data_IF_586602393824
#
_entry.id   IF_586602393824
#
_cell.length_a   1.000
_cell.length_b   1.000
_cell.length_c   1.000
_cell.angle_alpha   90.00
_cell.angle_beta   90.00
_cell.angle_gamma   90.00
#
_symmetry.space_group_name_H-M   'P 1'
#
loop_
_entity.id
_entity.type
_entity.pdbx_description
1 polymer ?
#
# COMPACT_ATOMS: atom_id res chain seq x y z
N UNK A 1 -13.58 3.19 11.70
CA UNK A 1 -12.48 3.60 11.54
C UNK A 1 -11.56 2.39 11.40
N UNK A 2 -11.37 1.63 11.47
CA UNK A 2 -10.31 0.41 12.09
C UNK A 2 -9.29 0.96 10.19
N UNK A 3 -9.72 0.71 9.27
CA UNK A 3 -8.84 1.27 8.21
C UNK A 3 -8.24 2.11 8.33
N UNK A 4 -8.77 3.47 8.69
CA UNK A 4 -7.75 4.64 9.08
C UNK A 4 -6.68 4.57 10.04
N UNK A 5 -6.86 3.75 10.81
CA UNK A 5 -6.02 3.52 11.92
C UNK A 5 -4.53 2.71 11.62
N UNK A 6 -5.21 1.88 10.81
CA UNK A 6 -4.07 0.76 10.20
C UNK A 6 -3.53 1.38 9.31
N UNK A 7 -3.91 2.44 8.22
CA UNK A 7 -3.69 3.03 7.27
C UNK A 7 -2.69 4.06 7.82
N UNK A 8 -2.51 4.61 8.79
CA UNK A 8 -2.05 6.01 9.74
C UNK A 8 -0.98 5.36 9.90
N UNK A 9 -0.65 3.75 10.76
CA UNK A 9 0.37 2.40 11.21
C UNK A 9 1.77 2.44 10.14
N UNK A 10 0.70 1.93 9.14
CA UNK A 10 1.26 1.01 8.04
C UNK A 10 2.32 2.53 7.23
N UNK A 11 1.27 3.43 7.16
CA UNK A 11 2.70 4.69 6.46
C UNK A 11 3.47 5.25 7.25
N UNK A 12 3.51 5.75 9.00
CA UNK A 12 4.34 5.52 9.55
C UNK A 12 5.90 4.51 9.33
N UNK A 13 5.09 3.11 9.39
CA UNK A 13 6.02 2.20 9.24
C UNK A 13 6.81 2.04 7.75
N UNK A 14 6.17 2.89 7.18
CA UNK A 14 6.65 2.44 5.10
C UNK A 14 7.15 4.28 5.06
N UNK A 15 6.72 5.09 5.82
CA UNK A 15 7.13 6.72 5.20
C UNK A 15 8.20 6.95 4.59
N UNK A 16 9.56 6.42 4.72
CA UNK A 16 10.82 6.58 4.66
C UNK A 16 11.54 5.73 3.58
N UNK A 17 10.03 4.51 2.92
CA UNK A 17 10.81 3.22 2.00
C UNK A 17 10.01 3.84 0.56
N UNK A 18 9.04 4.63 1.20
CA UNK A 18 7.63 5.46 0.02
C UNK A 18 8.44 6.48 -0.74
N UNK A 19 7.51 6.59 -2.11
CA UNK A 19 7.88 8.19 -2.68
C UNK A 19 7.31 9.57 -1.38
N UNK A 20 6.77 10.21 -1.60
CA UNK A 20 6.49 11.61 -1.18
C UNK A 20 5.32 11.58 -1.89
N UNK A 21 5.01 11.42 -2.74
CA UNK A 21 3.88 11.50 -3.81
C UNK A 21 2.66 10.36 -2.86
N UNK A 22 3.41 9.40 -2.73
CA UNK A 22 2.81 8.18 -2.42
C UNK A 22 2.24 8.51 -1.22
N UNK A 23 2.90 8.97 -0.25
CA UNK A 23 2.68 9.71 0.70
C UNK A 23 1.99 10.46 1.50
N UNK A 24 2.14 11.54 0.39
CA UNK A 24 1.01 12.83 0.48
C UNK A 24 -0.05 12.45 0.20
N UNK A 25 -0.32 11.28 -0.90
CA UNK A 25 -1.87 11.05 -1.66
C UNK A 25 -2.56 10.09 -0.21
N UNK A 26 -1.67 9.31 0.48
CA UNK A 26 -2.57 8.72 1.56
C UNK A 26 -3.06 9.45 2.36
N UNK A 27 -1.71 10.56 3.27
CA UNK A 27 -2.08 11.25 3.84
C UNK A 27 -3.99 12.25 3.32
N UNK A 28 -3.89 12.60 2.60
CA UNK A 28 -5.04 13.24 1.79
C UNK A 28 -6.64 12.14 1.85
N UNK A 29 -6.35 11.23 1.41
CA UNK A 29 -7.42 10.08 1.52
C UNK A 29 -7.31 9.45 2.89
N UNK A 30 -6.95 9.70 4.08
CA UNK A 30 -7.17 9.07 5.18
C UNK A 30 -7.97 10.62 5.40
N UNK A 31 -7.56 11.63 5.30
CA UNK A 31 -8.16 13.05 6.05
C UNK A 31 -9.32 13.14 5.18
N UNK A 32 -9.70 12.71 3.75
CA UNK A 32 -10.85 12.82 2.89
C UNK A 32 -11.99 11.72 3.83
N UNK A 33 -11.66 10.62 4.13
CA UNK A 33 -12.13 9.63 4.87
C UNK A 33 -12.50 9.70 6.34
N UNK A 34 -11.97 10.36 7.23
CA UNK A 34 -11.95 11.29 8.10
C UNK A 34 -12.96 12.37 8.32
N UNK A 35 -12.86 12.79 6.99
CA UNK A 35 -14.31 14.24 7.12
C UNK A 35 -15.86 13.64 6.86
N UNK A 36 -15.93 12.48 6.36
CA UNK A 36 -16.81 11.31 5.84
C UNK A 36 -17.85 10.56 6.50
N UNK A 37 -16.41 10.12 6.90
CA UNK A 37 -16.99 8.84 7.95
C UNK A 37 -18.35 8.74 8.86
N UNK A 38 -18.63 9.96 9.77
CA UNK A 38 -19.25 9.82 10.52
C UNK A 38 -20.85 11.54 9.77
N UNK A 39 -20.81 10.87 8.44
CA UNK A 39 -22.09 11.52 7.50
C UNK A 39 -23.00 10.82 7.47
N UNK A 40 -24.05 10.76 6.98
CA UNK A 40 -25.28 10.11 6.45
C UNK A 40 -25.15 9.71 4.95
N UNK A 41 -23.75 9.89 4.60
CA UNK A 41 -23.60 9.50 2.96
C UNK A 41 -22.93 8.88 2.86
N UNK A 42 -23.34 7.57 2.55
CA UNK A 42 -23.42 6.22 2.97
C UNK A 42 -22.39 6.32 1.37
N UNK A 43 -22.83 6.20 0.14
CA UNK A 43 -21.85 6.31 -1.02
C UNK A 43 -20.96 6.82 -1.11
N UNK A 44 -20.81 8.31 -0.31
CA UNK A 44 -19.40 8.96 -0.33
C UNK A 44 -18.26 8.53 1.00
N UNK A 45 -18.76 7.69 1.98
CA UNK A 45 -18.08 7.10 2.93
C UNK A 45 -17.49 5.80 2.38
N UNK A 46 -18.14 4.91 1.37
CA UNK A 46 -17.94 3.74 0.22
C UNK A 46 -16.58 4.33 -0.38
N UNK A 47 -17.22 5.10 -1.29
CA UNK A 47 -16.02 6.03 -2.30
C UNK A 47 -14.90 6.02 -1.76
N UNK A 48 -14.95 7.20 -0.60
CA UNK A 48 -13.38 6.95 0.33
C UNK A 48 -13.05 5.75 0.63
N UNK A 49 -13.32 5.24 1.26
CA UNK A 49 -13.26 3.80 1.59
C UNK A 49 -12.38 3.12 1.03
N UNK A 50 -12.91 2.97 -0.48
CA UNK A 50 -12.37 2.28 -1.60
C UNK A 50 -11.31 3.13 -2.22
N UNK A 51 -11.03 4.08 -2.47
CA UNK A 51 -9.70 5.55 -2.87
C UNK A 51 -8.92 5.00 -1.64
N UNK A 52 -8.88 5.13 -0.15
CA UNK A 52 -7.65 4.59 1.00
C UNK A 52 -7.47 3.36 0.82
N UNK A 53 -8.56 2.25 0.45
CA UNK A 53 -7.93 0.90 0.35
C UNK A 53 -6.87 0.94 -1.36
N UNK A 54 -6.99 1.22 -2.51
CA UNK A 54 -6.08 1.22 -3.17
C UNK A 54 -4.75 2.12 -3.08
N UNK A 55 -4.72 3.26 -2.37
CA UNK A 55 -3.84 3.78 -2.11
C UNK A 55 -3.09 2.95 -1.73
N UNK A 56 -3.43 2.37 -0.43
CA UNK A 56 -2.66 1.11 0.30
C UNK A 56 -2.00 0.04 -0.45
N UNK A 57 -2.69 -0.42 -1.01
CA UNK A 57 -2.56 -1.69 -2.38
C UNK A 57 -1.19 -0.84 -2.87
N UNK A 58 -1.27 0.11 -3.69
CA UNK A 58 -0.17 1.30 -4.04
C UNK A 58 1.32 1.24 -3.71
N UNK A 59 1.12 1.21 -2.13
CA UNK A 59 2.04 1.47 -1.45
C UNK A 59 2.69 0.11 -1.73
N UNK A 60 1.80 -1.07 -0.96
CA UNK A 60 2.53 -2.52 -1.12
C UNK A 60 3.33 -2.93 -1.68
N UNK A 61 2.40 -2.73 -3.34
CA UNK A 61 3.38 -2.69 -4.63
C UNK A 61 4.87 -1.91 -4.66
N UNK A 62 4.41 -0.57 -4.69
CA UNK A 62 5.75 0.10 -4.42
C UNK A 62 6.76 -0.32 -3.76
N UNK A 63 6.34 -0.97 -2.42
CA UNK A 63 7.35 -1.59 -1.31
C UNK A 63 8.41 -2.59 -1.98
N UNK A 64 7.48 -3.56 -2.67
CA UNK A 64 7.66 -4.89 -3.10
C UNK A 64 8.21 -4.51 -4.49
N UNK A 65 8.21 -3.67 -5.33
CA UNK A 65 9.35 -3.14 -6.33
C UNK A 65 10.29 -2.53 -5.43
N UNK A 66 10.64 -1.85 -4.60
CA UNK A 66 11.74 -0.83 -4.21
C UNK A 66 12.51 -2.54 -3.42
N UNK A 67 11.59 -3.39 -2.64
CA UNK A 67 12.21 -4.41 -2.09
C UNK A 67 12.64 -6.00 -3.23
N UNK A 68 12.50 -5.36 -4.36
CA UNK A 68 13.22 -6.46 -5.40
C UNK A 68 14.85 -6.17 -5.44
N UNK A 69 15.93 -6.94 -5.06
CA UNK A 69 16.97 -6.30 -5.13
C UNK A 69 16.99 -5.94 -6.38
N UNK A 70 17.56 -4.67 -6.69
CA UNK A 70 18.48 -4.66 -8.01
C UNK A 70 19.48 -6.13 -8.32
N UNK A 71 18.79 -6.84 -8.62
CA UNK A 71 19.91 -7.79 -9.22
C UNK A 71 20.61 -7.23 -10.44
N UNK A 72 22.18 -7.38 -10.09
CA UNK A 72 22.92 -6.78 -11.16
C UNK A 72 22.30 -7.68 -13.01
N UNK A 73 22.42 -6.76 -13.74
CA UNK A 73 22.01 -7.35 -15.31
C UNK A 73 23.18 -8.22 -15.80
N UNK A 74 23.24 -9.88 -15.22
CA UNK A 74 23.94 -11.05 -15.59
C UNK A 74 22.70 -12.10 -16.04
N UNK A 75 23.00 -12.64 -16.77
CA UNK A 75 22.27 -14.05 -17.44
C UNK A 75 20.66 -14.47 -17.29
N UNK A 76 20.50 -15.04 -18.12
CA UNK A 76 19.21 -15.96 -18.05
C UNK A 76 19.62 -17.13 -17.37
N UNK A 77 18.48 -17.54 -16.20
CA UNK A 77 18.37 -18.55 -15.53
C UNK A 77 16.69 -18.72 -14.67
N UNK A 78 16.02 -19.84 -15.88
CA UNK A 78 15.69 -20.54 -15.03
C UNK A 78 15.96 -21.61 -14.45
N UNK A 79 15.12 -22.16 -13.17
CA UNK A 79 15.69 -23.76 -12.57
C UNK A 79 16.08 -22.73 -11.13
N UNK A 80 15.27 -23.37 -9.93
CA UNK A 80 14.89 -25.06 -9.92
C UNK A 80 14.14 -25.16 -8.44
N UNK A 81 12.35 -25.25 -8.19
CA UNK A 81 12.19 -25.99 -6.83
C UNK A 81 12.27 -27.28 -7.08
N UNK A 82 13.47 -27.56 -6.15
CA UNK A 82 13.98 -28.71 -5.59
C UNK A 82 12.82 -29.20 -4.47
N UNK A 83 11.70 -29.83 -4.83
CA UNK A 83 10.74 -30.76 -3.66
C UNK A 83 11.59 -31.65 -3.35
N UNK A 84 11.79 -32.47 -2.17
CA UNK A 84 12.53 -33.11 -1.52
C UNK A 84 11.60 -34.08 -1.21
N UNK A 85 11.39 -34.84 -1.80
CA UNK A 85 10.43 -36.06 -1.27
C UNK A 85 11.48 -37.04 -0.19
N UNK A 86 11.53 -37.70 0.64
CA UNK A 86 11.84 -38.93 1.25
C UNK A 86 11.77 -39.14 2.42
#
# INVERSE_FOLDING_TARGET
DNLIYTTEKTLREVRDKISPDSKKEIEEKIEALKKVKDSDNIEEIKNKTSELSLAIQKIGAELYQKAKPEKPKEGPSAEEGEYKEK
#
